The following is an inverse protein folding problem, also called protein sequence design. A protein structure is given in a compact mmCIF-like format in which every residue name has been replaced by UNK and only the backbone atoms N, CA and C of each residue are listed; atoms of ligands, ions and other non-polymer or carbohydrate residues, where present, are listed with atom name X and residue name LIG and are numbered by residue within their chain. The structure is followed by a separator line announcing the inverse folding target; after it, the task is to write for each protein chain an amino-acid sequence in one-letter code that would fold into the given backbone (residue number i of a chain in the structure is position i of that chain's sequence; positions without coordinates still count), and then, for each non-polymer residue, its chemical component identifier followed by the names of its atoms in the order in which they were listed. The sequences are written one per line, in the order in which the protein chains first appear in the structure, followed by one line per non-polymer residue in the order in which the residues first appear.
data_IF_030883996500
#
_entry.id   IF_030883996500
#
_cell.length_a   1.000
_cell.length_b   1.000
_cell.length_c   1.000
_cell.angle_alpha   90.00
_cell.angle_beta   90.00
_cell.angle_gamma   90.00
#
_symmetry.space_group_name_H-M   'P 1'
#
loop_
_entity.id
_entity.type
_entity.pdbx_description
1 polymer ?
#
# COMPACT_ATOMS: atom_id res chain seq x y z
N UNK A 1 -26.51 15.37 -8.67
CA UNK A 1 -24.99 16.21 -9.79
C UNK A 1 -23.57 15.73 -9.32
N UNK A 2 -23.31 15.61 -8.32
CA UNK A 2 -22.39 15.00 -7.48
C UNK A 2 -21.89 13.83 -8.03
N UNK A 3 -22.98 12.95 -7.94
CA UNK A 3 -22.89 11.30 -7.80
C UNK A 3 -22.55 11.44 -9.42
N UNK A 4 -23.06 11.53 -10.33
CA UNK A 4 -23.43 11.74 -11.97
C UNK A 4 -22.03 12.42 -12.43
N UNK A 5 -21.59 13.16 -12.08
CA UNK A 5 -20.15 13.92 -12.52
C UNK A 5 -18.74 13.06 -12.00
N UNK A 6 -19.01 12.43 -10.79
CA UNK A 6 -17.97 11.87 -10.26
C UNK A 6 -17.82 10.40 -11.42
N UNK A 7 -19.32 9.70 -11.69
CA UNK A 7 -19.33 8.83 -12.62
C UNK A 7 -18.55 8.38 -14.04
N UNK A 8 -19.40 10.14 -14.70
CA UNK A 8 -18.94 10.33 -15.43
C UNK A 8 -17.14 10.62 -15.81
N UNK A 9 -16.23 11.35 -15.04
CA UNK A 9 -14.87 11.40 -14.71
C UNK A 9 -14.47 10.61 -14.66
N UNK A 10 -14.37 9.30 -13.81
CA UNK A 10 -13.83 7.94 -13.60
C UNK A 10 -14.00 7.01 -14.67
N UNK A 11 -15.18 7.06 -15.86
CA UNK A 11 -15.24 6.28 -16.97
C UNK A 11 -14.50 7.06 -17.80
N UNK A 12 -14.38 8.13 -18.35
CA UNK A 12 -13.57 9.40 -18.99
C UNK A 12 -11.61 8.88 -18.66
N UNK A 13 -11.55 8.75 -17.49
CA UNK A 13 -10.43 8.53 -17.08
C UNK A 13 -9.77 6.84 -17.23
N UNK A 14 -10.68 6.26 -17.00
CA UNK A 14 -10.40 4.83 -17.14
C UNK A 14 -10.51 4.85 -18.94
N UNK A 15 -11.12 5.11 -19.81
CA UNK A 15 -11.11 4.97 -21.33
C UNK A 15 -9.63 5.88 -21.19
N UNK A 16 -9.69 6.61 -21.24
CA UNK A 16 -8.15 7.82 -21.59
C UNK A 16 -7.21 6.80 -20.97
N UNK A 17 -6.98 6.03 -19.85
CA UNK A 17 -6.12 5.36 -19.65
C UNK A 17 -5.77 4.11 -20.75
N UNK A 18 -6.99 3.20 -20.91
CA UNK A 18 -6.84 2.32 -22.15
C UNK A 18 -6.26 2.81 -22.76
N UNK A 19 -6.71 4.05 -23.41
CA UNK A 19 -6.09 4.39 -24.96
C UNK A 19 -4.59 4.65 -25.18
N UNK A 20 -4.05 5.00 -24.10
CA UNK A 20 -2.93 5.60 -23.73
C UNK A 20 -1.59 3.90 -23.58
N UNK A 21 -2.48 2.93 -22.55
CA UNK A 21 -1.63 1.94 -22.24
C UNK A 21 -0.46 0.94 -23.20
N UNK A 22 -1.46 0.77 -24.53
CA UNK A 22 -0.79 -0.22 -25.69
C UNK A 22 0.47 0.47 -25.93
N UNK A 23 1.02 1.87 -25.61
CA UNK A 23 1.95 2.74 -26.35
C UNK A 23 2.99 3.00 -25.36
N UNK A 24 2.74 2.52 -23.55
CA UNK A 24 3.43 2.58 -22.58
C UNK A 24 4.54 1.69 -22.64
N UNK A 25 5.72 1.65 -21.88
CA UNK A 25 6.65 0.70 -22.07
C UNK A 25 6.84 0.32 -20.37
N UNK A 26 7.17 -0.61 -20.09
CA UNK A 26 7.55 -1.39 -18.87
C UNK A 26 8.50 -0.79 -18.10
N UNK A 27 8.30 -0.76 -17.12
CA UNK A 27 9.21 0.19 -15.64
C UNK A 27 10.71 -0.06 -16.25
N UNK A 28 10.95 -1.64 -16.27
CA UNK A 28 12.40 -2.83 -16.78
C UNK A 28 12.97 -1.81 -18.14
N UNK A 29 12.31 -0.98 -18.64
CA UNK A 29 12.90 -0.08 -20.43
C UNK A 29 12.27 1.25 -19.90
N UNK A 30 12.56 1.79 -18.42
CA UNK A 30 12.67 2.76 -18.31
C UNK A 30 13.97 3.28 -17.67
N UNK A 31 14.40 4.69 -18.08
CA UNK A 31 15.76 4.85 -16.77
C UNK A 31 15.53 5.26 -15.96
N UNK A 32 14.72 5.36 -15.04
CA UNK A 32 13.96 5.54 -13.54
C UNK A 32 13.49 4.51 -13.33
N UNK A 33 13.02 3.52 -14.36
CA UNK A 33 12.29 2.18 -13.43
C UNK A 33 10.74 3.08 -13.11
N UNK A 34 10.49 2.08 -12.06
CA UNK A 34 9.27 2.26 -11.41
C UNK A 34 8.93 4.06 -11.00
N UNK A 35 9.99 4.09 -10.88
CA UNK A 35 9.60 6.20 -10.23
C UNK A 35 9.66 6.96 -11.45
N UNK A 36 8.75 5.68 -12.84
CA UNK A 36 8.15 6.78 -13.99
C UNK A 36 6.69 6.21 -14.09
N UNK A 37 5.97 6.54 -14.86
CA UNK A 37 4.65 5.91 -14.97
C UNK A 37 4.75 4.66 -15.85
N UNK A 38 4.64 3.51 -15.71
CA UNK A 38 5.03 2.38 -16.92
C UNK A 38 4.00 1.88 -17.13
N UNK A 39 3.71 0.72 -18.27
CA UNK A 39 2.93 0.00 -18.73
C UNK A 39 1.79 -0.55 -17.03
N UNK A 40 2.88 -0.85 -16.49
CA UNK A 40 2.37 -1.85 -15.39
C UNK A 40 1.35 -0.72 -14.75
N UNK A 41 2.04 -0.03 -14.27
CA UNK A 41 1.83 1.18 -13.36
C UNK A 41 0.00 1.81 -14.26
N UNK A 42 0.11 2.17 -15.48
CA UNK A 42 -0.87 2.43 -15.90
C UNK A 42 -2.27 1.09 -15.68
N UNK A 43 -2.01 -0.19 -16.29
CA UNK A 43 -2.22 -0.79 -16.15
C UNK A 43 -3.08 -1.14 -14.53
N UNK A 44 -2.36 -1.12 -13.43
CA UNK A 44 -2.67 -0.58 -12.05
C UNK A 44 -3.42 -0.14 -11.59
N UNK A 45 -3.34 1.37 -12.66
CA UNK A 45 -4.42 2.46 -11.90
C UNK A 45 -5.37 2.10 -12.77
N UNK A 46 -5.70 1.38 -14.10
CA UNK A 46 -6.70 1.42 -14.21
C UNK A 46 -7.78 0.22 -13.80
N UNK A 47 -7.23 -0.97 -13.16
CA UNK A 47 -7.96 -1.35 -12.15
C UNK A 47 -8.24 -0.99 -10.82
N UNK A 48 -7.46 0.25 -10.41
CA UNK A 48 -8.08 0.80 -9.20
C UNK A 48 -9.20 1.36 -9.05
N UNK A 49 -8.95 2.27 -10.31
CA UNK A 49 -9.53 3.28 -10.48
C UNK A 49 -11.09 2.87 -11.07
N UNK A 50 -11.33 1.10 -11.78
CA UNK A 50 -12.71 0.33 -11.99
C UNK A 50 -12.86 0.09 -10.23
N UNK A 51 -11.84 -0.44 -9.82
CA UNK A 51 -12.74 -0.87 -8.32
C UNK A 51 -13.41 0.14 -7.84
N UNK A 52 -12.73 1.12 -7.66
CA UNK A 52 -13.09 2.44 -6.57
C UNK A 52 -14.43 2.75 -7.23
N UNK A 53 -14.88 3.21 -8.83
CA UNK A 53 -16.21 3.70 -9.31
C UNK A 53 -17.12 2.18 -9.20
N UNK A 54 -16.62 1.23 -9.05
CA UNK A 54 -17.49 -0.20 -8.87
C UNK A 54 -18.33 -0.40 -7.55
N UNK A 55 -17.35 0.00 -6.88
CA UNK A 55 -17.19 0.12 -5.39
C UNK A 55 -18.49 0.77 -4.56
N UNK A 56 -18.81 0.21 -3.32
CA UNK A 56 -19.36 1.03 -3.01
C UNK A 56 -19.66 2.99 -2.30
N UNK A 57 -19.98 3.50 -2.41
CA UNK A 57 -19.97 4.95 -2.52
C UNK A 57 -21.71 6.03 -2.19
N UNK A 58 -21.32 6.94 -1.21
CA UNK A 58 -22.59 7.78 -1.37
C UNK A 58 -22.98 8.08 -2.74
N UNK A 59 -23.99 7.87 -2.82
CA UNK A 59 -24.48 8.34 -3.68
C UNK A 59 -26.02 9.11 -3.45
N UNK A 60 -26.32 9.95 -4.51
CA UNK A 60 -27.48 10.60 -4.18
C UNK A 60 -28.71 9.59 -4.56
N UNK A 61 -29.74 9.66 -2.88
CA UNK A 61 -31.11 9.21 -3.35
C UNK A 61 -31.67 9.57 -3.88
N UNK A 62 -32.45 9.04 -5.20
CA UNK A 62 -33.70 9.66 -6.36
C UNK A 62 -35.19 9.18 -5.80
N UNK A 63 -34.74 8.49 -4.95
CA UNK A 63 -36.74 8.02 -4.48
C UNK A 63 -36.53 9.04 -3.15
N UNK A 64 -35.90 9.26 -2.11
CA UNK A 64 -35.86 10.29 -1.52
C UNK A 64 -35.21 11.16 -1.50
N UNK A 65 -35.20 12.47 -2.24
CA UNK A 65 -33.89 13.55 -2.22
C UNK A 65 -34.01 14.37 -0.79
N UNK A 66 -34.68 14.16 0.27
CA UNK A 66 -34.75 14.53 1.46
C UNK A 66 -33.18 13.92 2.09
N UNK A 67 -33.06 13.00 1.62
CA UNK A 67 -31.65 12.04 2.73
C UNK A 67 -30.90 12.34 1.91
N UNK A 68 -29.36 12.58 2.92
CA UNK A 68 -28.25 12.67 2.52
C UNK A 68 -27.44 11.94 1.64
N UNK A 69 -28.19 10.77 0.87
CA UNK A 69 -28.02 9.51 -0.09
C UNK A 69 -27.90 8.58 0.67
N UNK A 70 -27.56 7.63 -0.07
CA UNK A 70 -27.74 5.78 -0.50
C UNK A 70 -26.33 5.31 -0.27
N UNK A 71 -25.09 4.65 0.65
CA UNK A 71 -24.60 3.96 0.40
C UNK A 71 -24.78 2.39 -0.72
N UNK A 72 -24.30 2.83 -1.81
CA UNK A 72 -24.64 1.44 -3.13
C UNK A 72 -23.33 1.75 -3.77
N UNK A 73 -23.57 0.75 -4.99
CA UNK A 73 -22.91 0.30 -5.74
C UNK A 73 -23.78 0.84 -7.01
N UNK A 74 -22.94 1.61 -8.17
CA UNK A 74 -23.58 1.91 -9.40
C UNK A 74 -24.22 0.58 -10.21
N UNK A 75 -25.04 0.76 -11.11
CA UNK A 75 -25.96 -0.77 -11.62
C UNK A 75 -24.70 -1.23 -12.44
N UNK A 76 -23.91 -0.51 -13.22
CA UNK A 76 -22.81 -1.01 -13.96
C UNK A 76 -21.54 -2.13 -13.75
N UNK A 77 -22.04 -2.41 -11.88
CA UNK A 77 -20.73 -2.10 -11.06
C UNK A 77 -19.89 -3.60 -11.67
N UNK A 78 -20.29 -4.88 -11.94
CA UNK A 78 -19.83 -5.76 -12.42
C UNK A 78 -18.76 -5.50 -13.42
N UNK A 79 -19.52 -4.61 -14.51
CA UNK A 79 -18.74 -4.41 -15.33
C UNK A 79 -17.37 -4.18 -15.00
N UNK A 80 -17.57 -2.87 -13.86
CA UNK A 80 -16.00 -2.39 -13.95
C UNK A 80 -15.45 -3.32 -13.28
N UNK A 81 -15.79 -4.24 -12.31
CA UNK A 81 -14.94 -5.22 -12.16
C UNK A 81 -14.52 -6.19 -12.55
N UNK A 82 -15.35 -5.97 -13.65
CA UNK A 82 -14.27 -7.17 -15.21
C UNK A 82 -13.25 -6.25 -15.26
N UNK A 83 -13.92 -4.69 -15.49
CA UNK A 83 -12.87 -4.38 -16.03
C UNK A 83 -11.28 -4.48 -14.94
N UNK A 84 -11.45 -3.76 -13.42
CA UNK A 84 -10.35 -4.32 -13.22
C UNK A 84 -9.70 -5.53 -12.77
N UNK A 85 -10.41 -6.77 -12.82
CA UNK A 85 -9.93 -8.12 -13.21
C UNK A 85 -8.97 -8.39 -14.13
N UNK A 86 -9.40 -8.28 -15.28
CA UNK A 86 -8.99 -8.19 -16.66
C UNK A 86 -7.34 -7.60 -16.55
N UNK A 87 -7.20 -6.08 -16.22
CA UNK A 87 -6.34 -5.47 -16.26
C UNK A 87 -4.93 -5.58 -14.93
N UNK A 88 -6.13 -5.96 -13.35
CA UNK A 88 -4.46 -6.87 -12.64
C UNK A 88 -4.26 -8.33 -13.47
N UNK A 89 -5.21 -9.10 -13.78
CA UNK A 89 -4.48 -9.69 -15.23
C UNK A 89 -3.32 -9.77 -15.71
N UNK A 90 -3.56 -8.54 -16.68
CA UNK A 90 -2.65 -7.91 -17.31
C UNK A 90 -1.38 -7.59 -16.18
N UNK A 91 -1.10 -7.26 -15.49
CA UNK A 91 0.07 -7.35 -14.76
C UNK A 91 0.78 -8.49 -14.08
N UNK A 92 -0.15 -9.37 -13.26
CA UNK A 92 0.11 -10.68 -13.33
C UNK A 92 0.62 -11.67 -14.27
N UNK A 93 0.03 -11.47 -15.56
CA UNK A 93 0.57 -12.43 -17.00
C UNK A 93 1.62 -11.74 -17.07
N UNK A 94 2.02 -10.72 -17.34
CA UNK A 94 3.32 -10.12 -17.33
C UNK A 94 4.26 -10.36 -17.03
N UNK A 95 4.55 -10.94 -15.71
CA UNK A 95 5.70 -11.88 -15.16
C UNK A 95 6.57 -10.34 -14.73
N UNK A 96 6.63 -9.45 -14.62
CA UNK A 96 7.62 -8.42 -14.73
C UNK A 96 7.93 -7.64 -13.34
N UNK A 97 6.46 -8.01 -12.12
CA UNK A 97 7.12 -8.16 -10.77
C UNK A 97 6.69 -9.34 -10.08
N UNK A 98 7.32 -9.30 -8.85
CA UNK A 98 7.36 -10.49 -8.16
C UNK A 98 7.45 -10.07 -6.64
N UNK A 99 7.10 -11.16 -5.63
CA UNK A 99 7.11 -10.79 -4.19
C UNK A 99 8.34 -11.60 -3.79
N UNK A 100 9.12 -11.67 -4.15
CA UNK A 100 10.60 -12.18 -3.99
C UNK A 100 11.16 -11.95 -2.79
N UNK A 101 11.32 -10.46 -2.17
CA UNK A 101 11.93 -9.82 -1.21
C UNK A 101 11.33 -9.89 -0.20
N UNK A 102 11.45 -10.35 1.04
CA UNK A 102 11.13 -10.01 2.55
C UNK A 102 10.27 -8.64 2.57
N UNK A 103 8.98 -8.64 3.42
CA UNK A 103 8.25 -7.45 3.27
C UNK A 103 8.80 -6.53 3.80
N UNK A 104 9.64 -5.87 5.02
CA UNK A 104 10.63 -4.71 4.75
C UNK A 104 11.18 -4.51 4.27
N UNK A 105 11.37 -5.19 3.35
CA UNK A 105 13.08 -4.96 2.39
C UNK A 105 12.46 -3.88 1.72
N UNK A 106 11.21 -3.70 1.19
CA UNK A 106 10.67 -2.32 0.26
C UNK A 106 10.91 -1.13 0.72
N UNK A 107 10.94 -1.45 1.97
CA UNK A 107 11.02 0.12 2.99
C UNK A 107 12.70 0.19 3.01
N UNK A 108 12.76 -0.55 3.62
CA UNK A 108 14.26 -0.19 3.41
C UNK A 108 15.26 -0.11 2.38
N UNK A 109 14.62 -0.27 1.19
CA UNK A 109 15.37 -0.01 -0.02
C UNK A 109 15.21 1.51 -0.53
N UNK A 110 13.75 1.42 0.09
CA UNK A 110 13.46 3.39 -0.85
C UNK A 110 14.04 4.04 0.57
N UNK A 111 14.51 3.49 1.72
CA UNK A 111 15.27 4.31 2.49
C UNK A 111 16.84 4.36 1.88
N UNK A 112 17.25 4.16 1.26
CA UNK A 112 18.65 3.76 0.95
C UNK A 112 18.61 3.77 -0.49
N UNK A 113 17.44 4.91 -1.02
CA UNK A 113 17.32 5.16 -2.17
C UNK A 113 17.79 3.78 -3.28
N UNK A 114 17.36 2.92 -3.25
CA UNK A 114 17.51 1.42 -4.03
C UNK A 114 16.11 1.36 -4.98
N UNK A 115 16.00 1.60 -6.08
CA UNK A 115 15.28 1.91 -7.30
C UNK A 115 14.83 -0.13 -7.68
N UNK A 116 14.04 -0.62 -7.32
CA UNK A 116 13.16 -2.02 -7.23
C UNK A 116 12.58 -1.73 -8.50
N UNK A 117 12.94 -2.68 -9.73
CA UNK A 117 11.58 -2.39 -11.02
C UNK A 117 11.09 -3.87 -11.16
N UNK A 118 11.48 -4.77 -10.81
CA UNK A 118 11.02 -6.18 -10.79
C UNK A 118 10.44 -6.84 -9.34
N UNK A 119 10.02 -5.65 -8.75
CA UNK A 119 9.45 -6.56 -7.14
C UNK A 119 8.40 -5.97 -6.98
N UNK A 120 8.31 -5.72 -5.47
CA UNK A 120 6.85 -5.22 -5.17
C UNK A 120 6.16 -3.90 -5.80
N UNK A 121 7.68 -3.06 -5.62
CA UNK A 121 6.61 -0.95 -6.36
C UNK A 121 6.81 -1.50 -7.40
N UNK A 122 5.61 -0.87 -8.20
CA UNK A 122 5.04 -0.92 -9.42
C UNK A 122 5.29 0.96 -9.69
N UNK A 123 4.83 1.81 -8.93
CA UNK A 123 4.98 3.39 -8.91
C UNK A 123 5.61 3.67 -7.67
N UNK A 124 5.82 4.29 -7.52
CA UNK A 124 7.33 5.42 -6.24
C UNK A 124 6.74 6.31 -6.90
N UNK A 125 6.43 7.63 -5.98
CA UNK A 125 6.59 8.68 -6.06
C UNK A 125 8.20 9.31 -5.57
N UNK A 126 8.81 10.15 -6.54
CA UNK A 126 10.52 9.96 -6.23
C UNK A 126 10.30 11.55 -5.58
N UNK A 127 11.11 11.02 -4.54
CA UNK A 127 11.92 12.66 -3.72
C UNK A 127 13.39 12.92 -4.30
N UNK A 128 13.73 13.77 -4.32
CA UNK A 128 15.39 14.29 -4.59
C UNK A 128 15.98 14.02 -3.23
N UNK A 129 16.87 13.41 -3.13
CA UNK A 129 17.77 13.11 -2.05
C UNK A 129 18.61 14.53 -1.63
N UNK A 130 17.98 14.76 -0.08
CA UNK A 130 18.94 15.43 0.76
C UNK A 130 18.02 16.85 -0.07
N UNK A 131 17.49 16.76 -0.68
CA UNK A 131 16.72 18.12 -1.07
C UNK A 131 15.25 18.69 -1.19
N UNK A 132 14.46 17.19 -1.22
CA UNK A 132 12.59 17.20 -1.29
C UNK A 132 12.31 16.16 0.06
N UNK A 133 11.02 16.07 -0.20
CA UNK A 133 10.25 14.75 0.87
C UNK A 133 10.35 14.60 2.47
N UNK A 134 9.27 14.28 2.91
CA UNK A 134 9.29 14.42 4.35
C UNK A 134 8.91 12.55 4.94
N UNK A 135 9.17 11.89 3.84
CA UNK A 135 8.71 10.51 4.24
C UNK A 135 9.43 10.35 5.45
N UNK A 136 10.69 10.64 5.62
CA UNK A 136 11.09 9.39 6.76
C UNK A 136 11.43 10.63 7.78
N UNK A 137 10.71 11.32 8.03
CA UNK A 137 10.88 12.44 9.07
C UNK A 137 9.38 12.04 9.83
N UNK A 138 8.14 12.00 8.81
CA UNK A 138 6.99 11.58 9.16
C UNK A 138 6.19 10.50 10.06
N UNK A 139 6.94 9.39 9.01
CA UNK A 139 7.14 8.53 9.06
C UNK A 139 8.27 7.61 10.06
N UNK A 140 8.28 6.21 10.23
CA UNK A 140 9.23 5.79 11.36
C UNK A 140 8.90 6.14 12.65
N UNK A 141 9.89 5.46 13.17
CA UNK A 141 9.98 5.89 14.65
C UNK A 141 10.67 7.62 15.57
N UNK A 142 10.14 7.62 16.23
CA UNK A 142 10.45 9.19 16.56
C UNK A 142 12.10 9.31 17.03
N UNK A 143 12.68 10.25 16.66
CA UNK A 143 13.92 10.23 16.59
C UNK A 143 14.23 11.76 17.25
N UNK A 144 14.90 11.99 18.51
CA UNK A 144 15.26 13.26 19.01
C UNK A 144 16.12 13.48 18.26
N UNK A 145 16.80 15.15 17.81
CA UNK A 145 17.83 16.04 17.50
C UNK A 145 19.11 15.89 18.44
N UNK A 146 18.47 16.00 19.84
CA UNK A 146 19.01 16.61 20.77
C UNK A 146 19.06 17.25 22.08
N UNK A 147 19.26 17.36 23.36
CA UNK A 147 18.78 17.84 24.04
C UNK A 147 19.47 19.27 24.53
N UNK A 148 18.33 20.33 24.05
CA UNK A 148 18.88 21.63 24.56
C UNK A 148 20.15 22.29 23.34
N UNK A 149 20.45 21.98 23.02
CA UNK A 149 21.60 21.79 21.52
C UNK A 149 21.48 22.37 20.27
N UNK A 150 22.35 22.97 19.87
CA UNK A 150 22.33 23.89 18.15
C UNK A 150 22.28 22.86 16.96
N UNK A 151 23.18 21.74 17.54
CA UNK A 151 23.44 20.41 16.34
C UNK A 151 23.55 19.20 16.89
N UNK A 152 22.78 18.72 15.75
CA UNK A 152 22.18 16.94 16.34
C UNK A 152 23.81 16.36 16.78
N UNK A 153 23.74 15.76 17.70
CA UNK A 153 24.86 14.62 18.33
C UNK A 153 24.15 13.20 17.89
N UNK A 154 22.54 13.25 17.21
CA UNK A 154 22.00 11.83 16.75
C UNK A 154 22.20 11.91 15.29
N UNK A 155 23.16 10.53 15.03
CA UNK A 155 23.19 10.39 14.07
C UNK A 155 22.16 10.27 12.76
N UNK A 156 20.95 9.65 13.43
CA UNK A 156 19.82 9.93 12.19
C UNK A 156 18.65 10.67 12.01
N UNK A 157 19.38 11.89 12.77
CA UNK A 157 18.60 13.52 12.72
C UNK A 157 17.36 13.30 13.60
N UNK A 158 16.38 14.16 13.38
CA UNK A 158 14.92 14.17 13.89
C UNK A 158 14.14 13.74 12.83
N UNK A 159 13.27 12.93 13.78
CA UNK A 159 11.87 12.19 13.44
C UNK A 159 10.36 12.38 14.17
N UNK A 160 9.16 12.90 13.54
CA UNK A 160 8.29 12.93 14.36
C UNK A 160 7.47 11.87 14.70
N UNK A 161 7.44 10.73 13.37
CA UNK A 161 6.21 9.82 13.31
C UNK A 161 5.15 10.55 13.67
N UNK A 162 4.65 11.83 12.87
CA UNK A 162 3.26 12.24 12.56
C UNK A 162 2.28 11.01 12.12
N UNK A 163 2.83 9.96 11.05
CA UNK A 163 2.01 9.50 11.38
C UNK A 163 2.09 7.83 12.01
N UNK A 164 1.34 8.07 13.37
CA UNK A 164 1.34 6.88 13.73
C UNK A 164 0.32 5.96 14.10
N UNK A 165 0.53 4.59 14.50
CA UNK A 165 -0.71 3.89 14.45
C UNK A 165 -1.64 3.78 16.13
N UNK A 166 -2.48 3.27 16.20
CA UNK A 166 -2.97 2.98 17.16
C UNK A 166 -2.44 1.87 18.02
N UNK A 167 -2.47 2.04 19.21
CA UNK A 167 -1.91 0.64 19.77
C UNK A 167 -2.82 -0.70 19.90
N UNK A 168 -4.16 -0.15 20.05
CA UNK A 168 -5.55 -1.85 19.15
C UNK A 168 -4.75 -2.40 17.98
N UNK A 169 -4.41 -1.41 16.93
CA UNK A 169 -4.08 -1.99 15.24
C UNK A 169 -2.42 -3.09 15.70
N UNK A 170 -1.68 -2.78 16.75
CA UNK A 170 -0.96 -3.96 16.95
C UNK A 170 -1.43 -5.19 17.59
N UNK A 171 -2.58 -5.13 18.16
CA UNK A 171 -2.79 -6.57 19.20
C UNK A 171 -3.86 -7.19 17.87
N UNK A 172 -4.67 -6.60 16.91
CA UNK A 172 -4.93 -7.10 15.67
C UNK A 172 -4.28 -8.33 14.89
N UNK A 173 -2.54 -7.85 15.02
CA UNK A 173 -2.13 -9.30 14.09
C UNK A 173 -1.84 -10.35 15.27
N UNK A 174 -1.91 -11.38 13.98
CA UNK A 174 -1.55 -12.66 14.75
C UNK A 174 -0.02 -12.59 15.34
N UNK A 175 0.49 -13.20 16.59
CA UNK A 175 2.00 -13.02 17.35
C UNK A 175 3.29 -13.53 16.00
N UNK A 176 2.50 -14.43 15.18
CA UNK A 176 3.65 -14.95 14.33
C UNK A 176 3.84 -14.37 12.73
N UNK A 177 2.80 -13.07 12.62
CA UNK A 177 3.02 -11.93 11.42
C UNK A 177 4.06 -11.14 11.84
N UNK A 178 4.99 -11.50 11.11
CA UNK A 178 6.50 -10.84 10.76
C UNK A 178 5.91 -9.18 10.81
N UNK A 179 4.86 -8.98 9.83
CA UNK A 179 4.72 -7.59 10.00
C UNK A 179 4.28 -6.72 10.98
N UNK A 180 3.64 -7.46 12.02
CA UNK A 180 3.26 -7.07 13.46
C UNK A 180 4.73 -6.21 13.93
N UNK A 181 5.67 -6.79 13.30
CA UNK A 181 7.07 -6.10 14.43
C UNK A 181 7.61 -4.82 13.99
N UNK A 182 7.56 -5.14 12.29
CA UNK A 182 7.80 -4.21 11.53
C UNK A 182 6.81 -2.92 11.36
N UNK A 183 5.89 -3.09 11.54
CA UNK A 183 4.91 -1.85 11.35
C UNK A 183 4.70 -1.16 12.59
N UNK A 184 4.78 -1.92 13.66
CA UNK A 184 4.43 -1.64 15.18
C UNK A 184 5.85 -0.61 15.58
N UNK A 185 6.16 -0.19 15.67
CA UNK A 185 7.14 0.55 16.60
C UNK A 185 7.06 1.08 17.61
N UNK A 186 7.55 0.34 18.91
CA UNK A 186 7.56 0.02 19.94
C UNK A 186 8.57 1.30 20.84
N UNK A 187 9.66 1.52 20.26
CA UNK A 187 10.82 2.36 20.77
C UNK A 187 11.10 3.51 19.67
N UNK A 188 11.34 4.72 20.41
CA UNK A 188 11.47 6.09 20.41
C UNK A 188 13.48 5.81 20.36
N UNK A 189 14.21 7.17 19.88
CA UNK A 189 15.25 7.16 20.50
C UNK A 189 15.73 8.99 20.77
N UNK A 190 16.31 8.76 21.87
CA UNK A 190 16.93 10.16 22.38
C UNK A 190 17.80 10.64 21.72
N UNK A 191 18.35 11.79 21.71
CA UNK A 191 19.31 12.53 21.25
C UNK A 191 20.88 11.99 20.96
N UNK A 192 21.22 11.18 21.89
CA UNK A 192 22.37 10.22 21.64
C UNK A 192 22.09 9.28 21.53
N UNK A 193 20.99 8.67 20.66
CA UNK A 193 20.83 7.18 19.93
C UNK A 193 20.25 6.50 20.96
N UNK A 194 20.28 6.65 22.24
CA UNK A 194 19.30 5.06 23.02
C UNK A 194 18.32 5.18 22.46
N UNK A 195 17.64 4.13 22.99
CA UNK A 195 16.00 3.51 22.93
C UNK A 195 15.00 4.08 24.00
N UNK A 196 14.09 4.84 23.70
CA UNK A 196 13.47 4.86 24.50
C UNK A 196 11.92 4.29 24.14
N UNK A 197 11.06 3.31 25.17
CA UNK A 197 9.48 3.33 25.17
C UNK A 197 8.87 4.11 24.88
N UNK A 198 7.61 4.53 23.68
CA UNK A 198 6.77 5.19 23.79
C UNK A 198 5.99 5.30 24.94
N UNK A 199 6.04 6.22 25.66
CA UNK A 199 4.93 6.53 26.94
C UNK A 199 4.02 6.92 26.39
N UNK A 200 3.18 7.00 25.30
CA UNK A 200 2.04 7.39 24.88
C UNK A 200 1.50 6.08 24.55
N UNK A 201 0.32 6.40 24.32
CA UNK A 201 -0.63 4.81 23.45
C UNK A 201 -0.50 5.02 22.02
N UNK A 202 0.17 6.25 21.76
CA UNK A 202 0.58 5.60 20.31
C UNK A 202 1.92 4.98 19.61
N UNK A 203 1.21 3.92 18.91
CA UNK A 203 2.32 3.02 18.15
C UNK A 203 3.02 3.86 16.69
N UNK A 204 4.28 4.16 16.67
CA UNK A 204 4.76 4.06 15.55
C UNK A 204 4.75 3.39 14.97
N UNK A 205 4.27 4.17 13.68
CA UNK A 205 4.48 3.10 12.13
C UNK A 205 5.88 3.54 11.55
N UNK A 206 6.73 2.21 12.04
CA UNK A 206 8.00 1.83 11.44
C UNK A 206 8.48 1.33 10.17
N UNK A 207 7.35 1.72 8.95
CA UNK A 207 8.14 1.57 7.59
C UNK A 207 8.61 3.34 7.62
N UNK A 208 9.26 3.51 6.78
CA UNK A 208 10.34 4.15 6.69
C UNK A 208 11.20 4.69 7.33
N UNK A 209 11.79 4.13 8.31
CA UNK A 209 12.55 4.42 8.91
C UNK A 209 13.88 5.25 9.26
N UNK A 210 14.25 6.53 9.67
CA UNK A 210 15.65 7.35 8.94
C UNK A 210 16.75 6.22 9.68
N UNK A 211 16.59 5.61 10.49
CA UNK A 211 17.45 4.00 11.17
C UNK A 211 17.89 3.19 9.95
N UNK A 212 17.30 3.36 9.21
CA UNK A 212 17.58 2.30 7.74
C UNK A 212 18.22 3.06 6.82
N UNK A 213 18.43 4.51 6.55
CA UNK A 213 19.14 5.10 5.55
C UNK A 213 20.35 5.21 6.07
N UNK A 214 21.69 4.43 5.30
CA UNK A 214 22.72 4.61 4.87
C UNK A 214 23.65 5.65 4.53
N UNK A 215 22.97 6.50 3.68
CA UNK A 215 23.18 7.83 3.57
C UNK A 215 22.12 8.65 3.30
N UNK A 216 22.47 10.36 3.15
CA UNK A 216 21.47 10.91 2.85
C UNK A 216 21.59 12.14 4.30
N UNK A 217 21.03 12.97 4.25
CA UNK A 217 21.48 14.40 5.43
C UNK A 217 20.44 14.16 6.64
N UNK A 218 20.72 13.50 7.95
CA UNK A 218 20.50 12.75 8.86
C UNK A 218 19.69 14.18 9.96
N UNK A 219 19.85 15.00 9.55
CA UNK A 219 19.85 16.64 10.18
C UNK A 219 18.62 17.44 9.43
N UNK A 220 18.02 16.78 8.07
CA UNK A 220 17.30 17.47 7.18
C UNK A 220 16.04 16.73 7.60
N UNK A 221 15.08 17.45 8.34
CA UNK A 221 13.85 16.90 8.42
C UNK A 221 12.94 16.99 6.97
N UNK A 222 12.89 18.09 5.85
CA UNK A 222 12.16 17.86 5.17
C UNK A 222 12.46 17.10 3.73
N UNK A 223 13.85 16.97 4.33
CA UNK A 223 14.36 16.79 2.31
C UNK A 223 15.00 15.07 2.66
N UNK A 224 14.26 14.25 3.20
CA UNK A 224 14.87 12.58 3.44
C UNK A 224 15.03 12.07 1.61
N UNK A 225 14.59 12.21 0.76
CA UNK A 225 14.48 11.72 -0.38
C UNK A 225 13.70 9.93 -0.45
N UNK A 226 13.40 9.91 0.61
CA UNK A 226 12.76 8.36 0.55
C UNK A 226 11.87 8.44 -0.63
N UNK A 227 11.57 7.99 -1.09
CA UNK A 227 10.50 7.78 -2.36
C UNK A 227 9.36 7.18 -1.18
N UNK A 228 8.36 6.99 -2.17
CA UNK A 228 6.86 7.16 -1.69
C UNK A 228 6.30 5.92 -2.54
N UNK A 229 5.62 4.20 -1.96
CA UNK A 229 5.29 3.57 -2.96
C UNK A 229 3.70 3.74 -3.07
N UNK A 230 3.86 4.57 -4.40
CA UNK A 230 2.02 5.06 -4.72
C UNK A 230 1.10 3.60 -4.57
N UNK A 231 1.44 2.59 -5.55
CA UNK A 231 1.41 1.50 -6.23
C UNK A 231 2.58 0.00 -6.25
N UNK A 232 1.62 -0.86 -5.59
CA UNK A 232 2.58 -1.99 -4.97
C UNK A 232 2.10 -3.58 -6.18
N UNK A 233 2.84 -4.29 -6.32
CA UNK A 233 2.29 -5.47 -6.61
C UNK A 233 1.30 -6.29 -5.87
N UNK A 234 1.83 -6.37 -4.72
CA UNK A 234 0.70 -7.07 -3.81
C UNK A 234 -0.34 -6.44 -3.86
N UNK A 235 -0.88 -4.91 -4.18
CA UNK A 235 -2.12 -4.45 -4.17
C UNK A 235 -3.01 -4.89 -5.60
N UNK A 236 -1.71 -4.89 -6.67
CA UNK A 236 -2.41 -5.94 -7.63
C UNK A 236 -3.41 -7.17 -7.36
N UNK A 237 -2.50 -8.20 -6.31
CA UNK A 237 -2.98 -9.42 -6.42
C UNK A 237 -3.64 -9.14 -5.33
N UNK A 238 -4.27 -8.53 -4.11
CA UNK A 238 -5.11 -8.08 -3.72
C UNK A 238 -6.66 -7.72 -4.29
N UNK A 239 -6.58 -6.76 -5.16
CA UNK A 239 -7.62 -6.48 -6.22
C UNK A 239 -7.82 -7.63 -7.25
N UNK A 240 -6.99 -8.03 -7.42
CA UNK A 240 -7.53 -9.21 -8.43
C UNK A 240 -8.64 -10.29 -7.70
N UNK A 241 -7.85 -10.56 -6.08
CA UNK A 241 -8.51 -11.60 -5.49
C UNK A 241 -10.05 -11.15 -5.04
N UNK A 242 -10.20 -9.92 -4.89
CA UNK A 242 -11.43 -9.37 -4.56
C UNK A 242 -12.12 -9.17 -5.96
N UNK A 243 -11.96 -8.72 -7.16
CA UNK A 243 -12.59 -8.88 -8.38
C UNK A 243 -12.71 -9.87 -8.77
N UNK A 244 -12.27 -11.26 -8.49
CA UNK A 244 -12.37 -12.66 -8.71
C UNK A 244 -13.50 -12.86 -7.89
N UNK A 245 -13.30 -12.96 -6.67
CA UNK A 245 -14.59 -13.52 -5.63
C UNK A 245 -15.66 -12.42 -5.90
N UNK A 246 -16.05 -11.37 -5.73
CA UNK A 246 -17.06 -10.49 -6.63
C UNK A 246 -17.71 -11.01 -7.88
N UNK A 247 -17.13 -11.44 -8.75
CA UNK A 247 -17.83 -12.10 -10.29
C UNK A 247 -17.69 -13.80 -10.33
N UNK A 248 -17.44 -13.79 -9.38
CA UNK A 248 -17.90 -15.22 -9.33
C UNK A 248 -18.44 -15.96 -8.30
N UNK A 249 -18.93 -14.74 -7.64
CA UNK A 249 -19.96 -15.10 -6.01
C UNK A 249 -19.28 -16.00 -5.55
N UNK A 250 -17.81 -15.67 -5.21
CA UNK A 250 -17.52 -16.99 -4.33
C UNK A 250 -15.52 -16.80 -4.84
N UNK A 251 -14.85 -17.37 -4.03
CA UNK A 251 -13.32 -17.59 -4.23
C UNK A 251 -12.96 -18.25 -5.07
N UNK A 252 -12.20 -18.09 -6.29
CA UNK A 252 -11.42 -18.89 -7.13
C UNK A 252 -10.25 -19.55 -6.79
N UNK A 253 -9.76 -20.73 -7.28
CA UNK A 253 -8.55 -20.50 -6.95
C UNK A 253 -7.61 -19.79 -7.50
N UNK A 254 -7.31 -19.07 -8.70
CA UNK A 254 -6.35 -18.06 -8.94
C UNK A 254 -6.90 -16.72 -7.66
N UNK A 255 -7.77 -16.45 -7.22
CA UNK A 255 -8.10 -15.64 -5.74
C UNK A 255 -7.32 -15.92 -5.03
N UNK A 256 -7.92 -17.05 -4.66
CA UNK A 256 -6.57 -17.92 -2.95
C UNK A 256 -5.38 -17.74 -3.37
N UNK A 257 -4.63 -18.09 -4.51
CA UNK A 257 -3.64 -17.97 -4.98
C UNK A 257 -2.87 -16.52 -4.74
N UNK A 258 -3.78 -15.60 -5.06
CA UNK A 258 -2.96 -14.14 -5.13
C UNK A 258 -3.26 -13.79 -3.35
N UNK A 259 -4.16 -14.61 -2.62
CA UNK A 259 -4.23 -14.07 -1.45
C UNK A 259 -2.97 -14.86 -1.01
N UNK A 260 -2.43 -16.08 -1.46
CA UNK A 260 -1.46 -16.83 -0.43
C UNK A 260 -0.58 -16.06 -0.88
N UNK A 261 0.14 -15.42 -2.10
CA UNK A 261 1.43 -15.05 -2.47
C UNK A 261 1.65 -13.67 -1.54
N UNK A 262 0.20 -13.27 -1.48
CA UNK A 262 0.69 -11.77 -0.38
C UNK A 262 0.99 -12.07 1.32
N UNK A 263 0.41 -13.45 1.65
CA UNK A 263 0.12 -13.90 3.17
C UNK A 263 1.77 -14.72 3.36
N UNK A 264 2.32 -15.42 2.53
CA UNK A 264 3.58 -15.90 2.28
C UNK A 264 4.82 -15.19 3.01
N UNK A 265 4.75 -13.43 2.68
CA UNK A 265 5.76 -13.15 3.36
C UNK A 265 5.66 -12.37 4.33
N UNK A 266 3.83 -12.99 5.32
CA UNK A 266 3.94 -12.34 6.42
C UNK A 266 4.03 -13.59 7.42
N UNK A 267 4.05 -14.91 7.25
CA UNK A 267 4.31 -15.85 7.45
C UNK A 267 5.44 -16.74 7.25
N UNK A 268 5.63 -17.49 7.92
CA UNK A 268 6.77 -18.67 7.90
C UNK A 268 6.50 -20.06 7.68
N UNK A 269 5.19 -20.54 8.42
CA UNK A 269 4.44 -21.28 8.32
C UNK A 269 3.73 -21.61 7.12
N UNK A 270 3.75 -22.62 5.96
CA UNK A 270 2.86 -22.36 5.35
C UNK A 270 1.58 -23.22 5.76
N UNK A 271 1.51 -24.50 6.49
CA UNK A 271 0.25 -24.74 7.36
C UNK A 271 -1.01 -23.72 7.89
N UNK A 272 -0.28 -22.94 8.20
CA UNK A 272 -0.88 -21.93 9.27
C UNK A 272 -1.71 -21.08 8.16
N UNK A 273 -0.62 -20.68 6.63
CA UNK A 273 -1.29 -19.93 5.73
C UNK A 273 -2.80 -20.43 4.76
N UNK A 274 -2.69 -21.85 4.34
CA UNK A 274 -3.26 -22.68 3.83
C UNK A 274 -4.80 -23.11 4.78
N UNK A 275 -4.41 -23.18 5.99
CA UNK A 275 -5.67 -23.15 6.82
C UNK A 275 -6.25 -22.13 6.88
N UNK A 276 -5.51 -21.13 7.25
CA UNK A 276 -6.39 -19.48 7.16
C UNK A 276 -7.35 -19.18 6.04
N UNK A 277 -6.47 -19.37 4.38
CA UNK A 277 -7.24 -19.45 3.42
C UNK A 277 -8.33 -20.06 3.26
N UNK A 278 -8.24 -21.63 3.63
CA UNK A 278 -9.11 -22.59 3.63
C UNK A 278 -10.63 -22.36 4.55
N UNK A 279 -10.48 -22.03 5.50
CA UNK A 279 -10.91 -21.45 6.48
C UNK A 279 -11.91 -20.46 6.32
N UNK A 280 -11.49 -19.36 5.61
CA UNK A 280 -12.35 -18.26 4.56
C UNK A 280 -12.44 -18.38 3.77
N UNK A 281 -12.55 -19.71 2.92
CA UNK A 281 -12.55 -19.89 1.73
C UNK A 281 -14.23 -20.17 1.49
N UNK A 282 -15.24 -20.37 2.78
CA UNK A 282 -16.66 -21.30 2.57
C UNK A 282 -17.28 -20.30 1.88
N UNK A 283 -17.42 -18.91 2.17
CA UNK A 283 -18.21 -18.12 1.83
C UNK A 283 -17.16 -16.82 0.55
N UNK A 284 -19.03 -16.47 -0.26
CA UNK A 284 -18.12 -14.79 -0.70
C UNK A 284 -17.62 -13.71 0.14
N UNK A 285 -18.52 -13.59 0.89
CA UNK A 285 -18.27 -12.66 2.37
C UNK A 285 -16.98 -13.03 3.46
N UNK A 286 -16.69 -14.06 3.64
CA UNK A 286 -15.64 -14.52 4.03
C UNK A 286 -14.27 -14.48 3.76
N UNK A 287 -14.87 -14.93 2.24
CA UNK A 287 -13.52 -14.58 1.48
C UNK A 287 -13.17 -13.28 1.11
N UNK A 288 -13.84 -12.05 1.19
CA UNK A 288 -13.38 -10.95 1.15
C UNK A 288 -12.97 -10.04 2.42
N UNK A 289 -13.77 -10.62 3.29
CA UNK A 289 -13.24 -10.57 4.71
C UNK A 289 -11.60 -10.26 4.91
N UNK A 290 -11.49 -11.78 4.68
CA UNK A 290 -9.95 -11.86 4.44
C UNK A 290 -9.15 -11.11 3.79
N UNK A 291 -9.65 -11.06 2.40
CA UNK A 291 -8.74 -10.38 1.14
C UNK A 291 -8.78 -9.01 1.71
N UNK A 292 -9.68 -7.60 2.45
CA UNK A 292 -9.89 -6.68 3.63
C UNK A 292 -8.95 -6.80 5.13
N UNK A 293 -8.99 -7.82 5.31
CA UNK A 293 -7.92 -8.23 6.64
C UNK A 293 -6.59 -8.11 6.29
N UNK A 294 -6.23 -8.67 4.63
CA UNK A 294 -4.92 -8.80 4.33
C UNK A 294 -4.15 -6.97 4.01
N UNK A 295 -5.42 -6.72 3.29
CA UNK A 295 -5.24 -5.22 2.96
C UNK A 295 -4.90 -3.74 4.33
N UNK A 296 -5.28 -4.15 5.15
CA UNK A 296 -5.43 -3.51 6.27
C UNK A 296 -4.10 -3.29 7.13
N UNK A 297 -3.73 -4.77 7.21
CA UNK A 297 -2.26 -5.39 7.58
C UNK A 297 -0.93 -4.89 6.61
N UNK A 298 -1.39 -5.15 5.68
CA UNK A 298 -0.16 -4.88 4.79
C UNK A 298 -0.16 -3.46 4.45
N UNK A 299 -0.98 -2.62 4.26
CA UNK A 299 -1.12 -0.95 3.83
C UNK A 299 -1.13 -0.17 4.79
N UNK A 300 -1.33 -0.63 6.24
CA UNK A 300 -0.78 0.48 6.87
C UNK A 300 -0.08 1.31 7.04
N UNK A 301 -0.60 3.01 7.29
CA UNK A 301 0.42 3.77 6.83
C UNK A 301 0.34 4.39 5.17
N UNK A 302 0.02 3.69 4.30
CA UNK A 302 0.62 3.85 3.08
C UNK A 302 -0.65 4.82 2.40
N UNK A 303 -1.76 5.17 2.96
CA UNK A 303 -3.16 5.75 2.99
C UNK A 303 -3.38 5.19 1.63
N UNK A 304 -3.90 3.81 1.94
CA UNK A 304 -4.73 3.08 0.63
C UNK A 304 -5.60 2.60 1.28
#
# INVERSE_FOLDING_TARGET
LVGSEMCIRDRTLIEDLKSIAPYMKFAANLSNGVERASKEFCWSMIARMAMHAGGYSLRPDTDNPANFGKMERPANYKDLYKTALAYCDSVISSATHTLSLPYYRVFVNECNYVVNSNDDPIFEIPFAKETSGSVGYAHGPKSELYEGSTSGDNIWGEAKSGAALSAFYRFMFDPEDVRRDYLNGLWGYLYNGEPTISVSYTVYNNKWSKLWSTSGNPESAGNTGINFPYMRYTDVLLMYAEAANELNDGPTDAAKAALHQVRQRAFTNPEKIDSYIESMSGSKEDFLKAVLDERKFEFAGENM
#
